data_IF_600315215070
#
_entry.id   IF_600315215070
#
_cell.length_a   1.000
_cell.length_b   1.000
_cell.length_c   1.000
_cell.angle_alpha   90.00
_cell.angle_beta   90.00
_cell.angle_gamma   90.00
#
_symmetry.space_group_name_H-M   'P 1'
#
loop_
_entity.id
_entity.type
_entity.pdbx_description
1 polymer ?
#
# COMPACT_ATOMS: atom_id res chain seq x y z
N UNK A 1 -7.53 -13.25 8.60
CA UNK A 1 -6.89 -14.09 10.18
C UNK A 1 -7.32 -14.54 11.37
N UNK A 2 -7.46 -12.83 11.99
CA UNK A 2 -7.97 -12.93 13.12
C UNK A 2 -9.35 -12.92 13.12
N UNK A 3 -10.25 -12.68 11.91
CA UNK A 3 -11.48 -12.75 12.58
C UNK A 3 -11.65 -14.19 12.48
N UNK A 4 -11.13 -15.05 11.80
CA UNK A 4 -11.60 -16.54 12.27
C UNK A 4 -11.04 -16.92 13.37
N UNK A 5 -9.83 -16.46 14.16
CA UNK A 5 -9.77 -16.88 15.26
C UNK A 5 -10.97 -16.26 16.33
N UNK A 6 -11.30 -15.00 16.36
CA UNK A 6 -11.88 -14.54 16.94
C UNK A 6 -13.87 -14.65 16.70
N UNK A 7 -13.67 -15.53 15.34
CA UNK A 7 -15.12 -16.50 14.98
C UNK A 7 -15.07 -17.73 16.52
N UNK A 8 -13.83 -18.37 15.95
CA UNK A 8 -13.51 -19.64 17.63
C UNK A 8 -13.52 -19.43 18.49
N UNK A 9 -12.86 -18.00 18.97
CA UNK A 9 -13.56 -17.49 20.22
C UNK A 9 -14.46 -16.76 21.02
N UNK A 10 -15.48 -16.62 19.98
CA UNK A 10 -17.08 -16.18 19.94
C UNK A 10 -17.65 -17.46 20.91
N UNK A 11 -17.58 -18.90 20.33
CA UNK A 11 -18.18 -19.61 20.52
C UNK A 11 -17.64 -19.90 22.34
N UNK A 12 -16.65 -19.87 22.80
CA UNK A 12 -16.51 -19.96 24.39
C UNK A 12 -16.78 -18.88 25.06
N UNK A 13 -16.97 -17.24 24.33
CA UNK A 13 -17.61 -15.98 25.30
C UNK A 13 -18.26 -14.83 23.96
N UNK A 14 -19.87 -14.71 24.61
CA UNK A 14 -20.20 -13.57 23.89
C UNK A 14 -19.71 -12.48 23.61
N UNK A 15 -18.43 -11.81 24.51
CA UNK A 15 -18.20 -10.72 24.35
C UNK A 15 -17.46 -10.56 23.30
N UNK A 16 -17.37 -11.68 21.99
CA UNK A 16 -15.81 -11.37 21.03
C UNK A 16 -16.81 -11.15 19.66
N UNK A 17 -18.21 -11.36 19.83
CA UNK A 17 -19.09 -10.50 19.06
C UNK A 17 -18.92 -9.13 18.19
N UNK A 18 -18.46 -8.34 18.80
CA UNK A 18 -18.25 -6.90 18.92
C UNK A 18 -17.56 -7.27 17.53
N UNK A 19 -16.37 -8.37 17.23
CA UNK A 19 -15.76 -8.35 16.33
C UNK A 19 -16.20 -8.85 14.60
N UNK A 20 -17.36 -9.12 14.81
CA UNK A 20 -18.51 -9.24 13.33
C UNK A 20 -19.18 -7.88 12.86
N UNK A 21 -18.89 -6.57 13.85
CA UNK A 21 -19.75 -5.62 13.00
C UNK A 21 -18.45 -5.09 12.25
N UNK A 22 -18.41 -5.07 11.09
CA UNK A 22 -17.78 -4.03 9.84
C UNK A 22 -16.70 -3.08 10.19
N UNK A 23 -17.78 -2.27 11.15
CA UNK A 23 -17.12 -0.57 11.68
C UNK A 23 -16.16 -0.85 12.49
N UNK A 24 -16.41 -1.81 13.63
CA UNK A 24 -15.06 -2.27 14.54
C UNK A 24 -14.24 -2.57 13.93
N UNK A 25 -13.86 -3.34 13.13
CA UNK A 25 -13.30 -4.12 12.35
C UNK A 25 -12.11 -2.82 11.89
N UNK A 26 -12.74 -2.45 10.70
CA UNK A 26 -12.11 -1.04 9.98
C UNK A 26 -11.63 0.24 11.17
N UNK A 27 -12.09 0.09 12.26
CA UNK A 27 -11.31 1.44 13.13
C UNK A 27 -10.03 0.21 14.00
N UNK A 28 -10.29 -0.84 14.01
CA UNK A 28 -8.87 -1.89 14.33
C UNK A 28 -7.99 -2.03 13.05
N UNK A 29 -8.64 -1.88 11.61
CA UNK A 29 -7.86 -1.91 11.15
C UNK A 29 -7.24 -0.60 10.65
N UNK A 30 -7.65 0.49 10.97
CA UNK A 30 -7.28 1.96 10.51
C UNK A 30 -5.84 1.92 12.13
N UNK A 31 -6.60 1.94 12.56
CA UNK A 31 -5.29 1.61 14.13
C UNK A 31 -3.93 0.95 13.97
N UNK A 32 -4.07 -0.51 13.77
CA UNK A 32 -3.55 -1.06 13.58
C UNK A 32 -2.61 -0.96 12.50
N UNK A 33 -3.41 -0.16 11.16
CA UNK A 33 -2.22 0.08 9.93
C UNK A 33 -1.32 1.26 10.35
N UNK A 34 -2.18 2.54 11.19
CA UNK A 34 -1.27 3.41 11.84
C UNK A 34 -0.35 3.14 12.84
N UNK A 35 -0.51 1.84 13.52
CA UNK A 35 0.79 1.88 14.43
C UNK A 35 1.93 0.83 13.88
N UNK A 36 1.55 0.23 13.09
CA UNK A 36 2.70 -0.70 12.06
C UNK A 36 3.49 0.43 11.19
N UNK A 37 2.31 1.34 10.81
CA UNK A 37 3.22 2.62 9.81
C UNK A 37 4.41 3.53 10.57
N UNK A 38 4.20 3.72 12.16
CA UNK A 38 4.83 4.78 13.12
C UNK A 38 5.84 3.58 13.43
N UNK A 39 5.98 1.91 13.85
CA UNK A 39 6.79 1.56 14.26
C UNK A 39 7.81 0.99 13.01
N UNK A 40 7.35 0.40 12.10
CA UNK A 40 8.40 0.52 10.99
C UNK A 40 9.24 1.40 10.43
N UNK A 41 8.49 2.94 10.21
CA UNK A 41 8.42 3.71 9.81
C UNK A 41 9.90 4.66 9.87
N UNK A 42 10.77 4.19 10.98
CA UNK A 42 11.55 5.17 11.35
C UNK A 42 12.98 3.88 10.80
N UNK A 43 12.66 2.74 10.80
CA UNK A 43 13.37 1.55 10.41
C UNK A 43 13.51 1.30 8.70
N UNK A 44 12.07 1.98 8.36
CA UNK A 44 12.60 1.57 7.00
C UNK A 44 13.39 3.13 5.99
N UNK A 45 13.16 4.20 6.85
CA UNK A 45 13.54 5.28 7.04
C UNK A 45 15.11 5.68 6.42
N UNK A 46 15.46 4.54 7.78
CA UNK A 46 17.10 4.54 7.83
C UNK A 46 17.25 3.58 6.77
N UNK A 47 16.93 3.09 6.21
CA UNK A 47 16.99 1.75 5.38
C UNK A 47 16.78 2.44 4.37
N UNK A 48 16.13 3.30 3.67
CA UNK A 48 15.89 3.89 2.05
C UNK A 48 17.67 4.36 2.16
N UNK A 49 17.59 5.56 3.80
CA UNK A 49 18.33 6.69 3.22
C UNK A 49 19.68 5.91 2.93
N UNK A 50 19.94 4.61 3.93
CA UNK A 50 21.49 4.27 3.29
C UNK A 50 21.60 3.00 1.92
N UNK A 51 20.42 2.91 1.49
CA UNK A 51 20.30 2.34 -0.16
C UNK A 51 20.94 3.45 -0.77
N UNK A 52 21.15 5.20 -0.55
CA UNK A 52 21.47 5.66 -1.40
C UNK A 52 21.74 7.33 -0.33
N UNK A 53 23.01 7.45 -0.37
CA UNK A 53 23.94 8.94 -0.43
C UNK A 53 23.25 9.37 -1.63
N UNK A 54 22.59 10.31 -1.01
CA UNK A 54 22.18 11.37 -2.27
C UNK A 54 20.71 11.92 -2.15
N UNK A 55 19.66 11.11 -1.47
CA UNK A 55 18.40 11.11 -2.28
C UNK A 55 17.68 11.02 -3.70
N UNK A 56 16.76 11.46 -3.94
CA UNK A 56 16.47 11.68 -5.65
C UNK A 56 16.68 12.91 -6.26
N UNK A 57 17.12 12.62 -7.70
CA UNK A 57 17.41 14.05 -8.21
C UNK A 57 16.20 14.63 -8.38
N UNK A 58 16.81 16.12 -8.00
CA UNK A 58 15.64 17.50 -7.47
C UNK A 58 15.62 17.48 -9.56
N UNK A 59 14.45 17.43 -9.51
CA UNK A 59 14.02 18.83 -10.95
C UNK A 59 14.56 19.83 -10.97
N UNK A 60 15.06 20.40 -11.93
CA UNK A 60 15.61 21.72 -12.25
C UNK A 60 14.90 22.89 -12.44
N UNK A 61 13.75 22.49 -13.00
CA UNK A 61 12.40 23.15 -13.46
C UNK A 61 11.59 23.22 -11.97
N UNK A 62 12.05 23.08 -11.00
CA UNK A 62 10.97 22.50 -9.76
C UNK A 62 11.01 23.78 -9.09
N UNK A 63 9.86 24.59 -7.91
CA UNK A 63 9.74 25.78 -7.18
C UNK A 63 11.28 25.50 -6.04
N UNK A 64 12.06 26.58 -5.86
CA UNK A 64 13.00 26.89 -4.99
C UNK A 64 12.85 26.03 -3.13
N UNK A 65 11.54 26.26 -2.87
CA UNK A 65 11.92 25.18 -2.13
C UNK A 65 11.63 24.05 -2.18
N UNK A 66 11.82 22.94 -3.03
CA UNK A 66 12.08 22.02 -3.37
C UNK A 66 13.44 21.83 -3.41
N UNK A 67 14.47 22.84 -3.32
CA UNK A 67 16.07 22.55 -3.10
C UNK A 67 16.00 22.29 -1.52
N UNK A 68 15.17 22.70 -0.85
CA UNK A 68 15.33 22.30 0.58
C UNK A 68 15.45 21.00 1.47
N UNK A 69 14.55 20.24 0.27
CA UNK A 69 14.12 18.72 0.71
C UNK A 69 15.46 17.97 -0.40
N UNK A 70 16.28 17.96 -0.63
CA UNK A 70 17.44 17.23 -1.09
C UNK A 70 18.05 16.16 -0.29
N UNK A 71 18.38 15.09 -0.22
CA UNK A 71 18.54 14.00 0.29
C UNK A 71 17.28 13.32 1.15
N UNK A 72 16.07 14.04 0.90
CA UNK A 72 15.18 13.24 1.71
C UNK A 72 14.63 11.93 1.48
N UNK A 73 14.29 10.85 1.88
CA UNK A 73 14.08 9.49 0.92
C UNK A 73 13.01 9.35 0.69
N UNK A 74 12.68 9.13 -0.23
CA UNK A 74 11.83 8.88 -1.27
C UNK A 74 11.12 7.30 -1.44
N UNK A 75 10.25 6.71 -1.63
CA UNK A 75 9.12 5.66 -1.14
C UNK A 75 8.36 4.99 0.23
N UNK A 76 8.51 6.61 0.67
CA UNK A 76 7.26 6.58 1.46
C UNK A 76 5.90 5.80 1.37
N UNK A 77 5.76 6.15 0.16
CA UNK A 77 4.20 4.88 -0.24
C UNK A 77 4.48 3.35 -0.04
N UNK A 78 5.59 2.88 0.01
CA UNK A 78 6.11 1.58 -0.05
C UNK A 78 5.29 1.24 1.53
N UNK A 79 5.87 1.91 2.65
CA UNK A 79 5.62 1.61 3.34
C UNK A 79 4.03 1.92 4.06
N UNK A 80 3.47 2.67 3.83
CA UNK A 80 1.97 2.60 3.75
C UNK A 80 1.08 1.86 3.15
N UNK A 81 1.43 1.69 1.92
CA UNK A 81 0.92 -0.09 1.38
C UNK A 81 1.43 -1.08 1.82
N UNK A 82 2.47 -1.75 2.70
CA UNK A 82 2.74 -2.70 3.56
C UNK A 82 1.67 -2.23 4.69
N UNK A 83 1.57 -1.83 5.38
CA UNK A 83 0.88 -1.09 6.70
C UNK A 83 -0.53 -1.64 6.55
N UNK A 84 -1.06 -1.00 5.10
CA UNK A 84 -2.66 -1.31 5.04
C UNK A 84 -2.74 -2.91 4.58
N UNK A 85 -1.97 -3.33 3.68
CA UNK A 85 -1.85 -4.83 2.86
C UNK A 85 -2.04 -5.54 4.71
N UNK A 86 -1.21 -5.54 5.09
CA UNK A 86 -0.81 -6.17 6.48
C UNK A 86 -2.10 -6.00 7.43
N UNK A 87 -2.50 -4.92 7.98
CA UNK A 87 -3.70 -4.68 8.28
C UNK A 87 -5.14 -5.42 7.63
N UNK A 88 -5.16 -5.06 6.64
CA UNK A 88 -6.07 -5.71 5.88
C UNK A 88 -6.11 -7.45 5.94
N UNK A 89 -4.85 -8.09 6.16
CA UNK A 89 -4.89 -9.65 6.48
C UNK A 89 -5.16 -9.91 7.49
N UNK A 90 -4.64 -9.25 8.32
CA UNK A 90 -5.07 -9.28 9.72
C UNK A 90 -6.79 -9.37 9.72
N UNK A 91 -7.46 -8.26 9.61
CA UNK A 91 -8.38 -7.85 10.22
C UNK A 91 -9.83 -8.11 8.83
N UNK A 92 -9.35 -8.12 7.73
CA UNK A 92 -10.07 -8.68 6.56
C UNK A 92 -10.96 -9.64 6.70
N UNK A 93 -12.29 -10.13 5.78
CA UNK A 93 -12.93 -11.07 5.94
C UNK A 93 -12.01 -11.72 4.33
N UNK A 94 -11.42 -12.63 4.54
CA UNK A 94 -10.17 -13.29 3.26
C UNK A 94 -11.60 -14.22 3.17
N UNK A 95 -12.23 -14.88 2.97
CA UNK A 95 -13.48 -15.28 2.60
C UNK A 95 -14.00 -14.84 1.14
N UNK A 96 -13.80 -13.38 1.60
CA UNK A 96 -14.70 -12.13 0.69
C UNK A 96 -13.49 -12.03 -0.94
N UNK A 97 -13.80 -12.53 -1.79
CA UNK A 97 -12.95 -12.53 -3.13
C UNK A 97 -13.04 -10.84 -3.50
N UNK A 98 -13.75 -9.85 -3.22
CA UNK A 98 -13.64 -8.67 -3.26
C UNK A 98 -12.34 -7.67 -2.76
N UNK A 99 -12.08 -8.66 -1.16
CA UNK A 99 -11.12 -7.98 -0.42
C UNK A 99 -9.73 -8.29 -0.87
N UNK A 100 -9.60 -9.56 -1.68
CA UNK A 100 -8.63 -9.94 -2.58
C UNK A 100 -8.81 -8.86 -4.10
N UNK A 101 -9.35 -8.54 -5.18
CA UNK A 101 -9.29 -8.11 -6.04
C UNK A 101 -8.93 -6.48 -5.35
N UNK A 102 -9.45 -5.98 -4.53
CA UNK A 102 -9.04 -4.51 -3.79
C UNK A 102 -7.65 -4.50 -3.24
N UNK A 103 -7.21 -5.52 -2.47
CA UNK A 103 -5.61 -5.58 -2.40
C UNK A 103 -4.40 -5.43 -3.55
N UNK A 104 -5.52 -6.66 -4.55
CA UNK A 104 -4.39 -6.86 -5.95
C UNK A 104 -4.39 -5.61 -6.66
N UNK A 105 -5.45 -4.89 -6.76
CA UNK A 105 -5.36 -3.65 -7.62
C UNK A 105 -4.55 -2.84 -6.63
N UNK A 106 -4.76 -2.60 -5.02
CA UNK A 106 -4.04 -1.35 -4.14
C UNK A 106 -2.28 -2.06 -4.43
N UNK A 107 -2.28 -3.37 -4.52
CA UNK A 107 -0.27 -3.67 -4.83
C UNK A 107 0.07 -3.32 -6.10
N UNK A 108 -0.99 -3.74 -7.11
CA UNK A 108 -0.66 -3.32 -8.27
C UNK A 108 -0.27 -2.20 -8.87
N UNK A 109 -1.22 -1.62 -8.08
CA UNK A 109 -0.85 -0.21 -8.33
C UNK A 109 0.73 0.76 -8.00
N UNK A 110 0.48 -0.06 -5.98
CA UNK A 110 1.87 0.10 -5.59
C UNK A 110 3.31 -0.01 -6.54
N UNK A 111 3.20 -1.05 -7.03
CA UNK A 111 4.41 -1.97 -7.76
C UNK A 111 4.56 -0.84 -8.98
N UNK A 112 3.74 -0.63 -9.73
CA UNK A 112 3.93 0.64 -10.34
C UNK A 112 4.47 1.81 -9.98
N UNK A 113 4.29 2.10 -8.99
CA UNK A 113 5.02 3.55 -8.18
C UNK A 113 5.92 3.27 -7.74
N UNK A 114 6.28 1.90 -7.09
CA UNK A 114 7.81 1.83 -6.68
C UNK A 114 8.76 1.21 -7.83
N UNK A 115 8.11 1.13 -9.05
CA UNK A 115 8.85 0.81 -10.10
C UNK A 115 9.55 2.26 -10.87
N UNK A 116 8.53 3.03 -10.81
CA UNK A 116 9.01 4.33 -11.51
C UNK A 116 9.74 5.11 -10.32
N UNK A 117 10.02 4.91 -8.52
CA UNK A 117 10.52 5.38 -7.81
C UNK A 117 12.01 4.51 -7.98
N UNK A 118 12.43 2.92 -7.97
CA UNK A 118 13.44 2.91 -8.99
C UNK A 118 14.00 3.22 -9.79
N UNK A 119 13.82 2.80 -10.88
CA UNK A 119 14.13 3.68 -11.98
C UNK A 119 14.74 5.06 -11.40
N UNK A 120 14.13 5.79 -11.28
CA UNK A 120 14.55 7.91 -11.03
C UNK A 120 15.58 7.17 -9.98
N UNK A 121 16.15 6.31 -9.01
CA UNK A 121 17.21 6.08 -8.20
C UNK A 121 18.43 5.18 -8.91
N UNK A 122 17.82 4.47 -9.49
CA UNK A 122 19.06 3.55 -10.16
C UNK A 122 19.32 4.15 -11.16
N UNK A 123 18.58 4.89 -12.25
CA UNK A 123 19.22 5.72 -13.51
C UNK A 123 19.40 7.24 -13.11
N UNK A 124 19.14 7.59 -11.68
CA UNK A 124 19.54 8.56 -11.46
C UNK A 124 18.57 9.91 -12.53
N UNK A 125 18.25 9.48 -12.87
CA UNK A 125 16.56 9.95 -14.06
C UNK A 125 15.25 10.89 -13.08
N UNK A 126 15.11 12.16 -13.28
CA UNK A 126 14.36 12.73 -12.21
C UNK A 126 12.90 12.82 -12.94
N UNK A 127 12.77 12.22 -14.07
CA UNK A 127 11.53 11.69 -14.98
C UNK A 127 11.22 10.27 -14.92
N UNK A 128 11.88 9.12 -14.31
CA UNK A 128 11.32 8.32 -14.31
C UNK A 128 11.13 7.12 -15.44
N UNK A 129 10.06 6.63 -14.79
CA UNK A 129 9.27 5.79 -15.88
C UNK A 129 7.98 6.89 -16.95
N UNK A 130 8.68 6.03 -18.46
CA UNK A 130 7.90 7.08 -19.17
C UNK A 130 6.33 7.03 -19.09
N UNK A 131 5.72 8.26 -19.01
CA UNK A 131 4.27 8.63 -18.82
C UNK A 131 3.21 7.88 -19.40
N UNK A 132 3.60 7.23 -20.79
CA UNK A 132 2.30 6.86 -21.47
C UNK A 132 2.97 4.65 -21.18
N UNK A 133 3.94 4.61 -20.98
CA UNK A 133 3.96 3.13 -20.03
C UNK A 133 3.30 3.55 -18.72
N UNK A 134 3.37 4.20 -17.96
CA UNK A 134 2.62 3.87 -16.79
C UNK A 134 1.39 4.53 -16.73
N UNK A 135 1.03 5.20 -17.58
CA UNK A 135 -0.54 5.53 -18.19
C UNK A 135 -0.90 3.77 -18.79
N UNK A 136 -0.43 3.38 -19.71
CA UNK A 136 -0.59 1.65 -19.98
C UNK A 136 -0.82 0.52 -18.93
N UNK A 137 0.25 0.79 -17.66
CA UNK A 137 0.14 -0.62 -17.03
C UNK A 137 -1.09 0.15 -16.33
N UNK A 138 -1.29 1.18 -15.34
CA UNK A 138 -2.38 1.55 -15.06
C UNK A 138 -3.96 1.28 -15.39
N UNK A 139 -4.08 1.91 -16.47
CA UNK A 139 -5.32 1.09 -17.43
C UNK A 139 -5.35 -0.16 -17.78
N UNK A 140 -4.14 -0.69 -17.95
CA UNK A 140 -4.21 -2.62 -18.32
C UNK A 140 -4.74 -2.72 -17.13
N UNK A 141 -3.82 -2.53 -16.06
CA UNK A 141 -4.76 -3.00 -14.32
C UNK A 141 -6.02 -3.03 -13.84
N UNK A 142 -6.32 -1.86 -14.08
CA UNK A 142 -7.97 -1.24 -13.89
C UNK A 142 -9.14 -2.15 -14.87
N UNK A 143 -8.45 -2.31 -15.76
CA UNK A 143 -9.70 -2.60 -17.16
C UNK A 143 -9.31 -4.48 -16.55
N UNK A 144 -8.43 -4.89 -16.35
CA UNK A 144 -8.16 -6.23 -16.09
C UNK A 144 -8.87 -6.62 -14.78
N UNK A 145 -9.31 -5.80 -13.77
CA UNK A 145 -9.83 -5.84 -12.70
C UNK A 145 -11.70 -5.56 -12.77
N UNK A 146 -12.03 -5.01 -13.52
CA UNK A 146 -13.10 -4.02 -14.14
C UNK A 146 -13.65 -5.72 -14.73
N UNK A 147 -12.93 -5.92 -16.18
CA UNK A 147 -13.39 -7.41 -16.05
C UNK A 147 -13.48 -8.59 -15.53
N UNK A 148 -12.53 -8.74 -14.64
CA UNK A 148 -12.76 -9.64 -13.15
C UNK A 148 -13.74 -9.57 -12.92
N UNK A 149 -14.38 -8.25 -12.16
CA UNK A 149 -15.55 -7.93 -11.38
C UNK A 149 -16.62 -8.09 -12.48
N UNK A 150 -17.02 -8.28 -13.58
CA UNK A 150 -17.89 -8.00 -14.48
C UNK A 150 -17.95 -9.39 -15.07
N UNK A 151 -17.08 -10.07 -14.64
CA UNK A 151 -17.42 -11.58 -15.03
C UNK A 151 -17.79 -12.71 -14.19
N UNK A 152 -17.08 -12.05 -12.60
CA UNK A 152 -17.26 -12.60 -11.43
C UNK A 152 -17.49 -12.83 -10.26
N UNK A 153 -18.11 -11.16 -10.43
CA UNK A 153 -19.08 -10.83 -9.53
C UNK A 153 -20.66 -11.81 -9.33
N UNK A 154 -20.79 -12.36 -8.26
CA UNK A 154 -22.35 -12.83 -7.87
C UNK A 154 -23.21 -11.87 -7.69
N UNK A 155 -23.91 -11.37 -9.13
CA UNK A 155 -24.86 -10.44 -8.92
C UNK A 155 -26.33 -10.99 -8.52
#
# INVERSE_FOLDING_TARGET
>A
MLLELTRWLEQLHGHFNLFNYLTFRAILAALTALALSLWWGPGMIRYLAGLKAGGQPIRKDGPQSHFSKAGTPTMGGALILLSIAASVLLWGDLRNKYVWVVLAVMLGFGAIGWADDWIKIVKRDPNGMRSRTKYALQSLLGVAAGIYLFAFADV
#
